data_IF_705724712977
#
_entry.id   IF_705724712977
#
_cell.length_a   1.000
_cell.length_b   1.000
_cell.length_c   1.000
_cell.angle_alpha   90.00
_cell.angle_beta   90.00
_cell.angle_gamma   90.00
#
_symmetry.space_group_name_H-M   'P 1'
#
loop_
_entity.id
_entity.type
_entity.pdbx_description
1 polymer ?
#
# COMPACT_ATOMS: atom_id res chain seq x y z
N UNK A 1 -8.92 -3.91 -15.08
CA UNK A 1 -8.46 -4.51 -13.63
C UNK A 1 -8.63 -5.46 -13.32
N UNK A 2 -7.53 -6.31 -12.53
CA UNK A 2 -7.63 -7.57 -12.07
C UNK A 2 -7.57 -7.36 -10.68
N UNK A 3 -9.08 -7.49 -10.15
CA UNK A 3 -9.84 -7.33 -8.62
C UNK A 3 -8.81 -7.82 -7.49
N UNK A 4 -8.51 -7.59 -6.60
CA UNK A 4 -8.27 -8.25 -5.67
C UNK A 4 -8.88 -8.33 -4.52
N UNK A 5 -9.35 -8.68 -3.51
CA UNK A 5 -9.74 -8.10 -1.87
C UNK A 5 -8.19 -7.80 -1.65
N UNK A 6 -8.68 -6.24 -0.81
CA UNK A 6 -7.76 -5.69 -0.01
C UNK A 6 -6.69 -6.75 1.10
N UNK A 7 -5.29 -6.89 0.45
CA UNK A 7 -4.81 -7.85 1.51
C UNK A 7 -4.93 -7.36 3.29
N UNK A 8 -4.73 -5.77 3.33
CA UNK A 8 -4.80 -5.70 4.68
C UNK A 8 -5.78 -6.12 5.56
N UNK A 9 -6.96 -6.08 4.57
CA UNK A 9 -8.58 -6.66 5.47
C UNK A 9 -8.53 -8.06 5.34
N UNK A 10 -8.75 -8.79 6.94
CA UNK A 10 -8.89 -9.94 7.13
C UNK A 10 -10.12 -9.93 6.90
N UNK A 11 -10.24 -11.19 6.28
CA UNK A 11 -11.82 -11.76 5.62
C UNK A 11 -12.36 -13.25 6.89
N UNK A 12 -13.28 -13.33 6.87
CA UNK A 12 -14.11 -14.14 7.76
C UNK A 12 -15.21 -14.73 7.61
N UNK A 13 -15.79 -15.90 8.23
CA UNK A 13 -17.13 -15.56 8.20
C UNK A 13 -17.77 -15.42 9.18
N UNK A 14 -18.96 -14.40 9.65
CA UNK A 14 -19.54 -14.09 11.32
C UNK A 14 -20.48 -15.24 11.10
N UNK A 15 -21.30 -15.24 10.32
CA UNK A 15 -22.30 -16.24 10.54
C UNK A 15 -22.30 -17.40 8.93
N UNK A 16 -23.37 -17.99 9.14
CA UNK A 16 -23.79 -18.92 7.61
C UNK A 16 -23.56 -18.53 6.63
N UNK A 17 -24.20 -16.77 6.34
CA UNK A 17 -24.22 -16.21 5.37
C UNK A 17 -23.82 -14.76 5.10
N UNK A 18 -22.92 -14.24 6.08
CA UNK A 18 -22.31 -13.11 6.47
C UNK A 18 -21.10 -12.85 6.29
N UNK A 19 -20.01 -12.55 5.54
CA UNK A 19 -18.64 -12.10 5.15
C UNK A 19 -18.25 -11.40 5.92
N UNK A 20 -17.10 -10.88 6.61
CA UNK A 20 -16.64 -9.80 7.26
C UNK A 20 -15.51 -10.10 6.83
N UNK A 21 -14.79 -8.29 6.67
CA UNK A 21 -14.04 -7.66 6.39
C UNK A 21 -13.41 -6.73 7.52
N UNK A 22 -12.26 -6.92 7.68
CA UNK A 22 -11.62 -6.22 8.43
C UNK A 22 -11.91 -6.55 10.10
N UNK A 23 -10.87 -5.90 10.89
CA UNK A 23 -11.41 -6.46 12.49
C UNK A 23 -11.28 -5.24 13.45
N UNK A 24 -10.92 -4.06 12.74
CA UNK A 24 -11.20 -2.87 13.61
C UNK A 24 -12.56 -2.34 13.35
N UNK A 25 -13.27 -1.73 14.31
CA UNK A 25 -14.76 -0.49 13.83
C UNK A 25 -14.61 0.28 12.56
N UNK A 26 -13.57 0.78 12.41
CA UNK A 26 -12.76 1.57 12.00
C UNK A 26 -13.03 1.32 10.09
N UNK A 27 -12.61 0.01 9.82
CA UNK A 27 -12.15 -0.40 8.38
C UNK A 27 -13.20 -1.63 8.65
N UNK A 28 -14.23 -2.01 9.32
CA UNK A 28 -14.92 -3.67 9.22
C UNK A 28 -16.30 -3.04 8.16
N UNK A 29 -16.03 -4.04 7.54
CA UNK A 29 -17.50 -3.91 6.63
C UNK A 29 -17.98 -5.91 6.55
N UNK A 30 -19.36 -5.70 6.92
CA UNK A 30 -20.36 -7.36 6.19
C UNK A 30 -20.54 -6.70 5.35
N UNK A 31 -20.31 -8.22 4.28
CA UNK A 31 -21.24 -8.10 3.27
C UNK A 31 -22.45 -9.18 3.21
N UNK A 32 -23.74 -9.04 3.39
CA UNK A 32 -24.75 -10.33 3.66
C UNK A 32 -26.11 -9.56 2.37
N UNK A 33 -26.54 -10.64 2.12
CA UNK A 33 -26.12 -12.03 2.37
C UNK A 33 -25.06 -12.53 1.35
N UNK A 34 -24.90 -13.58 1.97
CA UNK A 34 -23.79 -14.47 0.94
C UNK A 34 -23.61 -15.79 0.99
N UNK A 35 -23.92 -16.62 -0.40
CA UNK A 35 -24.62 -17.94 -0.25
C UNK A 35 -23.18 -18.61 -0.81
N UNK A 36 -23.02 -19.96 -0.40
CA UNK A 36 -21.71 -20.68 -0.51
C UNK A 36 -21.58 -20.56 -2.18
N UNK A 37 -22.23 -20.28 -3.30
CA UNK A 37 -21.47 -20.03 -4.45
C UNK A 37 -20.91 -18.48 -4.75
N UNK A 38 -21.47 -17.22 -4.40
CA UNK A 38 -21.14 -16.32 -3.73
C UNK A 38 -19.89 -16.34 -3.31
N UNK A 39 -19.69 -16.84 -1.64
CA UNK A 39 -18.42 -17.42 -1.03
C UNK A 39 -17.29 -17.76 -1.74
N UNK A 40 -17.62 -18.78 -2.23
CA UNK A 40 -16.45 -19.56 -3.47
C UNK A 40 -15.81 -18.93 -4.82
N UNK A 41 -17.01 -17.84 -5.17
CA UNK A 41 -16.59 -16.59 -6.19
C UNK A 41 -15.55 -15.43 -5.46
N UNK A 42 -15.51 -15.00 -4.04
CA UNK A 42 -15.15 -14.33 -3.51
C UNK A 42 -13.35 -14.56 -2.93
N UNK A 43 -12.86 -15.90 -3.54
CA UNK A 43 -11.95 -16.53 -3.58
C UNK A 43 -11.05 -16.40 -4.52
N UNK A 44 -12.24 -16.31 -5.58
CA UNK A 44 -11.52 -15.82 -6.61
C UNK A 44 -10.86 -14.60 -7.39
N UNK A 45 -10.93 -13.34 -6.35
CA UNK A 45 -10.83 -12.26 -6.27
C UNK A 45 -9.20 -11.97 -5.40
N UNK A 46 -8.16 -12.79 -6.25
CA UNK A 46 -7.07 -13.02 -5.83
C UNK A 46 -5.82 -11.63 -6.30
N UNK A 47 -6.30 -11.21 -7.36
CA UNK A 47 -5.70 -10.57 -8.69
C UNK A 47 -5.20 -11.30 -9.46
N UNK A 48 -5.80 -12.69 -9.95
CA UNK A 48 -4.81 -13.79 -10.49
C UNK A 48 -5.84 -13.14 -11.93
N UNK A 49 -7.01 -12.76 -12.30
CA UNK A 49 -7.79 -12.89 -13.26
C UNK A 49 -8.30 -11.44 -13.75
N UNK A 50 -8.91 -11.31 -14.32
CA UNK A 50 -9.30 -9.85 -15.27
C UNK A 50 -11.06 -10.37 -15.19
N UNK A 51 -11.66 -9.52 -15.56
CA UNK A 51 -12.99 -9.14 -15.82
C UNK A 51 -13.91 -10.38 -16.56
N UNK A 52 -13.21 -10.47 -17.67
CA UNK A 52 -14.23 -11.39 -18.39
C UNK A 52 -13.58 -13.17 -17.96
N UNK A 53 -12.70 -13.24 -17.70
CA UNK A 53 -11.98 -14.79 -16.38
C UNK A 53 -13.44 -14.59 -15.38
N UNK A 54 -13.46 -14.02 -15.09
CA UNK A 54 -13.81 -13.72 -13.71
C UNK A 54 -15.78 -13.94 -13.89
N UNK A 55 -16.07 -13.26 -15.01
CA UNK A 55 -17.56 -13.88 -15.54
C UNK A 55 -17.89 -15.39 -16.01
N UNK A 56 -16.50 -15.84 -16.84
CA UNK A 56 -16.24 -17.51 -17.14
C UNK A 56 -16.82 -18.20 -15.98
N UNK A 57 -15.66 -17.76 -15.12
CA UNK A 57 -15.70 -18.76 -13.39
C UNK A 57 -16.86 -18.53 -12.64
N UNK A 58 -17.65 -16.96 -13.15
CA UNK A 58 -19.11 -17.45 -12.67
C UNK A 58 -20.54 -17.66 -13.11
N UNK A 59 -20.22 -18.00 -14.26
CA UNK A 59 -20.86 -19.00 -15.32
C UNK A 59 -20.87 -20.35 -14.73
N UNK A 60 -19.55 -20.83 -14.74
CA UNK A 60 -19.20 -22.14 -14.47
C UNK A 60 -19.87 -22.42 -12.58
N UNK A 61 -20.42 -21.81 -11.98
CA UNK A 61 -20.66 -22.01 -10.45
C UNK A 61 -21.93 -21.19 -10.37
N UNK A 62 -22.28 -21.26 -11.78
CA UNK A 62 -24.60 -21.51 -11.51
C UNK A 62 -24.96 -19.88 -10.97
N UNK A 63 -23.30 -18.83 -11.48
CA UNK A 63 -24.46 -17.33 -10.78
C UNK A 63 -24.95 -17.02 -11.56
N UNK A 64 -25.96 -16.26 -11.26
CA UNK A 64 -26.82 -15.43 -11.75
C UNK A 64 -26.10 -14.36 -12.91
N UNK A 65 -26.98 -13.87 -14.12
CA UNK A 65 -26.25 -13.35 -15.29
C UNK A 65 -26.06 -12.16 -14.23
N UNK A 66 -25.09 -11.32 -14.49
CA UNK A 66 -24.72 -9.83 -14.07
C UNK A 66 -24.22 -9.75 -12.52
N UNK A 67 -24.25 -11.32 -11.89
CA UNK A 67 -23.95 -11.55 -10.59
C UNK A 67 -22.50 -10.83 -9.78
N UNK A 68 -21.27 -11.37 -11.05
CA UNK A 68 -19.96 -10.99 -10.63
C UNK A 68 -19.89 -9.51 -11.02
N UNK A 69 -20.51 -8.77 -11.91
CA UNK A 69 -20.16 -7.62 -12.33
C UNK A 69 -20.93 -6.98 -11.04
N UNK A 70 -22.22 -7.27 -10.33
CA UNK A 70 -22.75 -6.61 -9.16
C UNK A 70 -21.68 -6.50 -7.73
N UNK A 71 -21.49 -8.13 -7.50
CA UNK A 71 -20.29 -8.22 -6.61
C UNK A 71 -18.76 -7.10 -6.45
N UNK A 72 -18.67 -7.17 -7.98
CA UNK A 72 -17.05 -6.82 -7.96
C UNK A 72 -17.49 -5.27 -7.76
N UNK A 73 -18.49 -4.82 -8.27
CA UNK A 73 -18.62 -3.42 -8.48
C UNK A 73 -19.08 -2.50 -7.03
N UNK A 74 -19.94 -3.21 -6.07
CA UNK A 74 -20.44 -3.25 -4.80
C UNK A 74 -19.32 -3.13 -4.21
N UNK A 75 -18.04 -4.54 -3.63
CA UNK A 75 -17.03 -4.67 -3.35
C UNK A 75 -16.09 -3.51 -3.62
N UNK A 76 -15.98 -2.64 -4.95
CA UNK A 76 -14.92 -1.61 -5.27
C UNK A 76 -15.63 -0.32 -4.08
N UNK A 77 -16.89 -0.16 -4.42
CA UNK A 77 -17.64 1.00 -4.48
C UNK A 77 -17.11 1.50 -2.57
N UNK A 78 -17.75 0.15 -1.99
CA UNK A 78 -17.47 -0.71 -0.24
C UNK A 78 -15.73 -0.27 -0.07
N UNK A 79 -14.89 0.23 -1.12
CA UNK A 79 -13.24 0.31 -0.92
C UNK A 79 -12.77 -0.80 -0.52
N UNK A 80 -13.21 -2.28 -1.08
CA UNK A 80 -12.98 -3.46 -0.27
C UNK A 80 -12.35 -4.11 -1.46
N UNK A 81 -12.01 -3.65 -2.77
CA UNK A 81 -11.30 -4.18 -4.27
C UNK A 81 -10.09 -3.33 -4.22
N UNK A 82 -8.73 -4.31 -4.05
CA UNK A 82 -7.29 -3.66 -4.73
C UNK A 82 -7.92 -4.07 -6.34
N UNK A 83 -6.88 -3.56 -7.58
CA UNK A 83 -6.10 -4.44 -9.05
C UNK A 83 -4.85 -4.55 -8.27
N UNK A 84 -4.48 -5.86 -9.01
CA UNK A 84 -3.07 -5.43 -8.81
C UNK A 84 -2.66 -5.36 -10.11
N UNK A 85 -2.95 -4.67 -11.10
CA UNK A 85 -2.66 -4.35 -12.11
C UNK A 85 -2.37 -2.79 -12.65
N UNK A 86 -3.28 -2.27 -11.65
CA UNK A 86 -3.99 -0.72 -11.52
C UNK A 86 -2.38 0.31 -10.95
N UNK A 87 -3.26 1.21 -11.08
CA UNK A 87 -2.21 2.85 -10.80
C UNK A 87 -1.33 3.35 -11.81
N UNK A 88 -1.34 2.94 -13.51
CA UNK A 88 -0.81 3.36 -14.22
C UNK A 88 0.74 3.05 -14.67
N UNK A 89 1.29 3.69 -15.49
CA UNK A 89 2.48 2.91 -16.04
C UNK A 89 3.62 3.34 -14.83
N UNK A 90 3.68 4.00 -13.35
CA UNK A 90 5.01 4.53 -13.31
C UNK A 90 4.40 3.60 -11.99
N UNK A 91 3.34 3.29 -11.56
CA UNK A 91 2.84 1.90 -10.99
C UNK A 91 3.59 0.63 -11.08
N UNK A 92 3.50 0.32 -12.39
CA UNK A 92 3.93 -0.58 -13.52
C UNK A 92 5.57 -1.01 -13.09
N UNK A 93 6.19 0.08 -13.76
CA UNK A 93 7.58 0.71 -13.48
C UNK A 93 7.86 0.52 -11.85
N UNK A 94 7.36 0.56 -10.76
CA UNK A 94 7.76 0.40 -9.63
C UNK A 94 7.28 -1.04 -9.01
N UNK A 95 6.06 -2.08 -9.51
CA UNK A 95 6.39 -3.35 -9.72
C UNK A 95 7.19 -4.33 -10.32
N UNK A 96 8.23 -3.47 -11.11
CA UNK A 96 9.42 -4.18 -11.77
C UNK A 96 10.93 -4.18 -10.31
N UNK A 97 10.39 -3.42 -9.58
CA UNK A 97 11.62 -2.91 -9.04
C UNK A 97 11.42 -3.74 -7.26
N UNK A 98 11.45 -5.28 -7.55
CA UNK A 98 10.75 -6.34 -5.99
C UNK A 98 10.88 -6.19 -4.58
N UNK A 99 12.74 -5.91 -4.70
CA UNK A 99 13.26 -5.30 -3.32
C UNK A 99 12.83 -3.94 -2.99
N UNK A 100 12.48 -3.45 -3.68
CA UNK A 100 11.82 -2.06 -3.50
C UNK A 100 10.40 -1.73 -2.74
N UNK A 101 9.93 -2.40 -3.39
CA UNK A 101 8.20 -2.93 -3.12
C UNK A 101 7.93 -3.99 -2.14
N UNK A 102 8.88 -5.12 -2.30
CA UNK A 102 8.94 -6.26 -0.38
C UNK A 102 9.15 -4.75 0.50
N UNK A 103 10.52 -4.11 0.59
CA UNK A 103 10.36 -3.15 1.52
C UNK A 103 9.14 -2.45 2.49
N UNK A 104 8.58 -1.55 1.09
CA UNK A 104 7.63 -0.74 1.44
C UNK A 104 6.21 -1.46 1.37
N UNK A 105 5.96 -3.01 1.70
CA UNK A 105 4.80 -3.63 1.56
C UNK A 105 3.43 -3.43 2.36
N UNK A 106 4.63 -3.08 3.58
CA UNK A 106 3.86 -1.81 5.29
C UNK A 106 2.96 -1.27 4.72
N UNK A 107 3.86 -0.23 4.30
CA UNK A 107 3.03 1.51 3.71
C UNK A 107 2.29 1.06 2.35
N UNK A 108 2.53 0.63 1.48
CA UNK A 108 1.32 -0.20 0.58
C UNK A 108 0.15 -0.53 1.38
N UNK A 109 0.23 -1.46 2.25
CA UNK A 109 -1.08 -1.99 2.90
C UNK A 109 -1.84 -0.87 3.31
N UNK A 110 -1.16 -0.05 4.46
CA UNK A 110 -1.34 1.10 5.33
C UNK A 110 -2.59 2.09 4.05
N UNK A 111 -1.57 2.45 3.11
CA UNK A 111 -2.40 2.75 1.87
C UNK A 111 -3.48 2.34 1.35
N UNK A 112 -3.51 1.04 0.99
CA UNK A 112 -4.28 0.21 0.70
C UNK A 112 -5.91 0.60 1.45
N UNK A 113 -5.63 0.40 2.95
CA UNK A 113 -6.56 0.93 3.83
C UNK A 113 -7.41 2.32 3.74
N UNK A 114 -6.33 3.49 3.21
CA UNK A 114 -6.73 5.13 3.09
C UNK A 114 -7.45 5.30 1.53
N UNK A 115 -7.01 4.68 0.86
CA UNK A 115 -7.26 4.97 -0.56
C UNK A 115 -9.02 4.38 -1.13
N UNK A 116 -9.77 4.68 -1.43
CA UNK A 116 -10.86 4.29 -2.12
C UNK A 116 -10.69 3.62 -3.05
N UNK A 117 -10.43 3.66 -4.07
CA UNK A 117 -10.39 3.32 -5.88
C UNK A 117 -9.32 1.86 -5.51
N UNK A 118 -9.37 1.06 -6.13
CA UNK A 118 -8.82 -0.48 -6.60
C UNK A 118 -7.84 0.46 -7.74
N UNK A 119 -6.47 0.23 -7.09
CA UNK A 119 -4.77 0.53 -7.81
C UNK A 119 -4.65 1.56 -6.94
N UNK A 120 -5.15 2.76 -6.45
CA UNK A 120 -5.22 3.77 -5.73
C UNK A 120 -3.80 4.16 -4.78
N UNK A 121 -3.79 2.77 -4.47
CA UNK A 121 -2.44 2.98 -2.82
C UNK A 121 -1.12 2.66 -4.09
N UNK A 122 -0.84 1.99 -4.94
CA UNK A 122 0.00 1.73 -5.79
C UNK A 122 0.07 2.99 -6.74
N UNK A 123 -1.00 3.41 -7.28
CA UNK A 123 -0.60 4.42 -7.82
C UNK A 123 0.12 6.31 -7.13
N UNK A 124 -0.70 5.97 -5.37
CA UNK A 124 -0.14 7.15 -4.48
C UNK A 124 1.60 6.87 -4.00
N UNK A 125 1.85 5.37 -3.95
CA UNK A 125 3.24 4.64 -3.73
C UNK A 125 3.91 5.09 -4.66
N UNK A 126 3.35 5.23 -6.32
CA UNK A 126 4.55 5.11 -6.98
C UNK A 126 4.73 7.14 -7.25
N UNK A 127 3.90 7.73 -6.87
CA UNK A 127 3.53 9.50 -6.71
C UNK A 127 4.85 9.38 -5.83
N UNK A 128 4.35 9.17 -4.69
CA UNK A 128 5.30 9.55 -3.77
C UNK A 128 7.06 9.54 -3.92
N UNK A 129 7.30 8.29 -4.86
CA UNK A 129 9.00 7.88 -5.37
C UNK A 129 9.02 8.78 -6.38
N UNK A 130 8.30 9.52 -7.16
CA UNK A 130 8.52 10.12 -8.28
C UNK A 130 8.63 11.77 -7.68
N UNK A 131 8.37 11.64 -5.51
CA UNK A 131 8.45 13.08 -5.57
C UNK A 131 10.52 13.10 -4.89
N UNK A 132 10.52 14.82 -4.91
CA UNK A 132 11.85 15.47 -4.21
C UNK A 132 11.78 16.40 -3.01
N UNK A 133 12.03 15.86 -2.01
CA UNK A 133 12.12 16.62 -1.18
C UNK A 133 13.58 17.29 -0.20
N UNK A 134 13.76 18.50 0.01
CA UNK A 134 14.53 18.92 0.58
C UNK A 134 14.49 19.31 2.20
N UNK A 135 16.04 18.74 2.96
CA UNK A 135 15.80 19.17 3.91
C UNK A 135 16.67 20.15 4.46
N UNK A 136 16.48 21.10 4.86
CA UNK A 136 17.66 22.24 5.38
C UNK A 136 17.56 22.06 6.98
N UNK A 137 18.91 21.97 7.19
CA UNK A 137 19.42 21.60 8.91
C UNK A 137 19.37 20.14 8.77
N UNK A 138 20.43 19.56 9.23
CA UNK A 138 20.70 17.45 9.62
C UNK A 138 21.14 17.69 10.58
N UNK A 139 20.85 18.41 12.12
CA UNK A 139 20.82 18.28 13.17
C UNK A 139 20.19 17.21 13.56
N UNK A 140 19.79 16.91 14.75
CA UNK A 140 18.64 15.89 15.23
C UNK A 140 17.49 15.30 14.89
N UNK A 141 16.86 16.07 14.52
CA UNK A 141 15.65 16.28 13.83
C UNK A 141 15.81 15.90 12.40
N UNK A 142 16.40 16.70 11.69
CA UNK A 142 16.41 16.97 10.01
C UNK A 142 17.44 15.29 9.53
N UNK A 143 18.44 15.02 10.25
CA UNK A 143 18.51 13.94 9.91
C UNK A 143 17.60 12.51 10.02
N UNK A 144 16.76 12.75 10.91
CA UNK A 144 15.76 11.31 11.37
C UNK A 144 14.56 11.96 9.99
N UNK A 145 14.06 12.68 10.17
CA UNK A 145 13.21 12.90 8.64
C UNK A 145 14.20 13.12 7.09
N UNK A 146 15.30 13.46 7.54
CA UNK A 146 15.46 12.37 5.96
C UNK A 146 15.57 10.99 5.73
N UNK A 147 16.45 10.94 6.67
CA UNK A 147 16.12 8.65 6.81
C UNK A 147 14.33 8.06 7.27
N UNK A 148 13.59 9.26 7.70
CA UNK A 148 12.11 8.51 7.52
C UNK A 148 12.16 8.83 6.45
N UNK A 149 11.81 9.86 5.30
CA UNK A 149 11.59 10.20 4.11
C UNK A 149 11.76 9.00 3.37
N UNK A 150 13.41 9.00 3.35
CA UNK A 150 13.69 7.71 2.20
C UNK A 150 13.71 6.23 2.58
N UNK A 151 12.80 6.22 3.67
CA UNK A 151 12.43 4.90 4.15
C UNK A 151 11.53 4.53 3.91
N UNK A 152 10.20 5.68 3.71
CA UNK A 152 8.89 6.03 3.46
C UNK A 152 8.66 5.48 1.80
N UNK A 153 9.76 5.55 1.10
CA UNK A 153 9.95 5.79 -0.23
C UNK A 153 9.30 6.85 -1.34
N UNK A 154 9.75 7.99 -0.61
CA UNK A 154 9.93 9.21 -1.40
C UNK A 154 11.70 9.04 -2.43
N UNK A 155 11.92 9.40 -3.48
CA UNK A 155 12.32 9.15 -4.71
C UNK A 155 13.49 9.80 -4.96
N UNK A 156 13.63 10.75 -4.05
CA UNK A 156 14.79 11.60 -3.82
C UNK A 156 14.91 12.51 -2.42
N UNK A 157 15.46 12.85 -1.61
CA UNK A 157 15.74 13.20 -0.42
C UNK A 157 16.78 13.91 -0.72
N UNK A 158 17.39 15.56 -0.52
CA UNK A 158 18.11 16.35 -0.82
C UNK A 158 18.71 17.15 0.75
N UNK A 159 19.45 16.62 1.31
CA UNK A 159 20.14 17.36 3.14
C UNK A 159 20.98 18.49 2.94
N UNK A 160 20.61 19.56 2.96
CA UNK A 160 21.67 20.76 3.30
C UNK A 160 21.84 21.55 4.60
N UNK A 161 23.32 21.31 5.18
CA UNK A 161 23.47 21.91 6.45
C UNK A 161 25.10 22.22 6.13
N UNK A 162 25.06 23.36 6.56
CA UNK A 162 26.83 24.03 6.63
C UNK A 162 27.58 23.52 7.62
N UNK A 163 27.03 22.66 8.81
CA UNK A 163 28.24 22.58 9.97
C UNK A 163 28.53 21.06 10.24
N UNK A 164 28.93 21.00 11.78
CA UNK A 164 29.46 19.50 11.69
C UNK A 164 28.66 19.22 12.98
N UNK A 165 28.90 17.51 12.87
CA UNK A 165 27.90 16.91 13.42
C UNK A 165 28.74 16.82 15.41
N UNK A 166 27.83 17.45 16.12
CA UNK A 166 27.99 17.80 17.43
C UNK A 166 27.14 16.42 18.33
N UNK A 167 27.56 16.57 19.45
CA UNK A 167 27.39 14.91 20.39
C UNK A 167 25.84 15.43 20.63
N UNK A 168 25.59 16.58 20.49
CA UNK A 168 23.73 16.81 20.96
C UNK A 168 23.24 16.61 19.42
N UNK A 169 23.90 16.51 18.65
CA UNK A 169 22.93 15.59 17.37
C UNK A 169 22.45 14.23 16.72
N UNK A 170 23.48 13.73 17.88
CA UNK A 170 23.33 12.27 17.69
C UNK A 170 21.92 11.88 18.02
N UNK A 171 21.63 10.73 17.96
CA UNK A 171 20.16 10.34 18.09
C UNK A 171 19.58 8.63 17.05
N UNK A 172 18.48 7.99 18.17
CA UNK A 172 18.36 6.55 17.16
C UNK A 172 17.76 6.87 16.07
N UNK A 173 18.00 6.03 14.94
CA UNK A 173 17.61 7.11 13.63
C UNK A 173 18.20 8.02 12.92
N UNK A 174 18.99 8.61 13.68
CA UNK A 174 19.75 9.91 13.17
C UNK A 174 21.29 9.73 12.79
N UNK A 175 21.34 10.62 13.26
CA UNK A 175 23.11 10.25 13.07
C UNK A 175 23.84 9.73 13.92
N UNK A 176 24.96 8.74 14.21
CA UNK A 176 25.05 7.89 14.91
C UNK A 176 26.65 8.66 15.83
N UNK A 177 26.98 8.08 16.77
CA UNK A 177 28.10 8.97 17.84
C UNK A 177 29.44 9.03 16.71
N UNK A 178 29.96 7.78 15.65
CA UNK A 178 30.82 7.58 15.13
C UNK A 178 30.66 8.93 13.96
N UNK A 179 30.08 9.66 13.65
CA UNK A 179 29.81 10.50 12.63
C UNK A 179 29.97 12.06 13.72
N UNK A 180 30.30 12.15 14.59
CA UNK A 180 30.46 13.55 15.55
C UNK A 180 31.69 14.22 14.51
N UNK A 181 32.00 15.32 14.28
CA UNK A 181 32.68 15.76 13.63
C UNK A 181 32.41 15.88 12.44
N UNK A 182 32.04 14.94 11.66
CA UNK A 182 31.63 14.99 10.47
C UNK A 182 30.96 16.13 9.74
N UNK A 183 30.84 16.00 8.66
CA UNK A 183 29.79 17.42 8.22
C UNK A 183 28.51 16.68 8.17
N UNK A 184 27.41 17.21 8.77
CA UNK A 184 26.38 16.95 8.82
C UNK A 184 25.20 16.17 7.33
N UNK A 185 25.75 17.09 6.48
CA UNK A 185 24.99 17.05 5.19
C UNK A 185 25.66 15.88 4.75
N UNK A 186 26.83 15.41 4.75
CA UNK A 186 27.58 14.03 4.39
C UNK A 186 26.96 12.97 4.81
N UNK A 187 27.00 12.92 6.65
CA UNK A 187 26.84 12.20 7.50
C UNK A 187 25.16 11.64 7.48
N UNK A 188 24.02 12.76 7.03
CA UNK A 188 22.78 12.49 6.91
C UNK A 188 22.34 11.25 5.98
N UNK A 189 23.21 11.76 4.76
CA UNK A 189 23.15 10.92 3.46
C UNK A 189 23.77 9.22 3.43
N UNK A 190 25.05 9.16 4.25
CA UNK A 190 25.20 7.85 4.40
C UNK A 190 24.01 6.94 5.35
#
# INVERSE_FOLDING_TARGET
>A
MHPMVKPALRRGWRDLNTVQFGMTPAHALTLAPVDTATGSFLELLNGTRGPALLREAGHRMDLPEGHVDRVVERLARAGLLDDSRGGGPAADALREKKGVLDRLRPDLASLSLTTAGPGDAMRHLAARRALRVGVRGAGRVGAVLAGLLSGSGVGEVDVRDGGRVEPWDVAPGGLPAESIGDRRDDAARR
#
